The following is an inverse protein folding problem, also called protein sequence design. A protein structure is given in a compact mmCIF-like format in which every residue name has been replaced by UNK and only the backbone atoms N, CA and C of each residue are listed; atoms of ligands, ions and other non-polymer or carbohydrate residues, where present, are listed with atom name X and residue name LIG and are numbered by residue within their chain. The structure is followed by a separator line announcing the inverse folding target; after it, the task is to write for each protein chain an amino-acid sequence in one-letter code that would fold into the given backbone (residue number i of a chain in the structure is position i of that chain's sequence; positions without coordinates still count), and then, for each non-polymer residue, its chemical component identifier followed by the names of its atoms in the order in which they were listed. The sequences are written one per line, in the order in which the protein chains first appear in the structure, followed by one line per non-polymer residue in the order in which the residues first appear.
data_IF_439741189027
#
_entry.id   IF_439741189027
#
_cell.length_a   1.000
_cell.length_b   1.000
_cell.length_c   1.000
_cell.angle_alpha   90.00
_cell.angle_beta   90.00
_cell.angle_gamma   90.00
#
_symmetry.space_group_name_H-M   'P 1'
#
loop_
_entity.id
_entity.type
_entity.pdbx_description
1 polymer ?
#
# COMPACT_ATOMS: atom_id res chain seq x y z
N UNK A 1 17.10 57.02 -12.03
CA UNK A 1 16.30 55.84 -12.90
C UNK A 1 17.00 54.39 -13.05
N UNK A 2 16.59 53.30 -11.96
CA UNK A 2 16.72 52.26 -11.47
C UNK A 2 17.01 51.32 -13.05
N UNK A 3 17.94 50.87 -13.38
CA UNK A 3 17.77 50.07 -14.75
C UNK A 3 17.90 49.02 -14.52
N UNK A 4 16.54 48.39 -14.23
CA UNK A 4 15.66 46.92 -14.12
C UNK A 4 16.49 46.13 -15.46
N UNK A 5 17.63 44.95 -15.01
CA UNK A 5 18.05 44.37 -16.06
C UNK A 5 16.37 43.28 -16.30
N UNK A 6 17.15 43.11 -17.90
CA UNK A 6 16.25 42.74 -18.83
C UNK A 6 16.05 40.66 -18.17
N UNK A 7 14.83 40.71 -18.20
CA UNK A 7 14.64 39.04 -17.83
C UNK A 7 15.58 38.06 -18.16
N UNK A 8 16.13 38.02 -19.18
CA UNK A 8 17.19 37.26 -20.16
C UNK A 8 18.35 37.30 -19.46
N UNK A 9 18.95 38.57 -18.32
CA UNK A 9 20.13 38.92 -17.72
C UNK A 9 19.80 37.87 -16.25
N UNK A 10 18.28 37.82 -15.86
CA UNK A 10 17.85 37.58 -14.75
C UNK A 10 18.09 35.77 -14.63
N UNK A 11 17.79 35.31 -15.96
CA UNK A 11 18.00 33.89 -16.18
C UNK A 11 19.10 33.34 -16.27
N UNK A 12 19.69 34.44 -16.91
CA UNK A 12 21.24 33.57 -17.05
C UNK A 12 22.00 34.06 -16.26
N UNK A 13 21.89 34.63 -15.05
CA UNK A 13 22.65 34.70 -13.52
C UNK A 13 21.74 33.29 -12.69
N UNK A 14 20.60 33.41 -12.87
CA UNK A 14 19.84 32.32 -12.41
C UNK A 14 20.89 31.03 -12.56
N UNK A 15 20.83 30.36 -13.56
CA UNK A 15 21.51 29.31 -14.22
C UNK A 15 23.11 29.56 -13.75
N UNK A 16 23.81 30.39 -13.96
CA UNK A 16 25.17 30.28 -13.11
C UNK A 16 25.07 29.97 -11.53
N UNK A 17 24.09 30.66 -11.06
CA UNK A 17 24.31 30.01 -9.06
C UNK A 17 23.67 29.06 -9.08
N UNK A 18 22.62 28.29 -10.33
CA UNK A 18 22.16 26.58 -10.14
C UNK A 18 23.52 25.75 -10.28
N UNK A 19 24.47 26.28 -11.07
CA UNK A 19 25.72 25.55 -11.40
C UNK A 19 26.88 25.50 -10.26
N UNK A 20 26.46 26.67 -9.50
CA UNK A 20 27.29 26.81 -8.39
C UNK A 20 26.86 25.95 -7.01
N UNK A 21 25.99 25.54 -7.43
CA UNK A 21 25.06 24.64 -6.31
C UNK A 21 23.79 25.80 -5.41
N UNK A 22 23.92 26.80 -5.57
CA UNK A 22 23.12 27.88 -5.10
C UNK A 22 21.91 28.05 -5.60
N UNK A 23 21.00 27.23 -5.01
CA UNK A 23 19.47 26.80 -5.76
C UNK A 23 18.47 27.95 -5.19
N UNK A 24 18.82 28.38 -4.15
CA UNK A 24 18.01 29.54 -3.86
C UNK A 24 18.51 30.99 -4.57
N UNK A 25 19.28 31.28 -4.20
CA UNK A 25 19.85 32.18 -5.46
C UNK A 25 19.41 32.00 -6.43
N UNK A 26 19.43 31.15 -7.31
CA UNK A 26 18.50 30.84 -8.56
C UNK A 26 17.77 31.24 -8.87
N UNK A 27 16.60 30.96 -7.32
CA UNK A 27 14.64 30.61 -7.69
C UNK A 27 14.52 31.80 -7.11
N UNK A 28 15.13 33.17 -6.28
CA UNK A 28 14.83 34.08 -6.63
C UNK A 28 15.08 34.83 -7.54
N UNK A 29 15.85 35.19 -8.86
CA UNK A 29 16.88 35.40 -9.84
C UNK A 29 15.50 35.00 -11.09
N UNK A 30 15.15 33.88 -10.75
CA UNK A 30 14.16 33.46 -11.64
C UNK A 30 12.65 33.99 -11.21
N UNK A 31 12.65 34.50 -10.18
CA UNK A 31 11.37 34.93 -9.53
C UNK A 31 11.42 36.56 -9.97
N UNK A 32 12.35 37.19 -9.82
CA UNK A 32 12.74 38.47 -10.57
C UNK A 32 12.41 38.52 -11.74
N UNK A 33 13.15 37.40 -12.89
CA UNK A 33 13.21 37.38 -14.27
C UNK A 33 11.23 37.10 -14.70
N UNK A 34 10.44 36.64 -13.72
CA UNK A 34 9.32 36.40 -14.12
C UNK A 34 8.06 38.16 -13.78
N UNK A 35 9.09 38.59 -12.73
CA UNK A 35 8.66 39.58 -12.28
C UNK A 35 8.46 40.80 -13.20
N UNK A 36 9.99 40.63 -13.93
CA UNK A 36 9.86 41.77 -15.74
C UNK A 36 9.36 41.21 -16.83
N UNK A 37 9.35 40.08 -17.12
CA UNK A 37 8.41 39.37 -18.14
C UNK A 37 8.03 38.25 -17.48
N UNK A 38 6.45 38.30 -17.17
CA UNK A 38 5.42 37.40 -17.00
C UNK A 38 5.69 36.02 -18.11
N UNK A 39 5.95 36.64 -19.44
CA UNK A 39 5.58 35.65 -20.08
C UNK A 39 6.55 35.00 -20.83
N UNK A 40 8.04 35.22 -19.94
CA UNK A 40 9.19 33.99 -20.79
C UNK A 40 9.26 33.32 -20.23
N UNK A 41 9.48 32.40 -21.71
CA UNK A 41 9.24 30.79 -21.25
C UNK A 41 10.37 30.23 -20.71
N UNK A 42 11.91 30.71 -20.98
CA UNK A 42 13.21 30.33 -20.53
C UNK A 42 13.07 30.36 -18.66
N UNK A 43 12.36 31.91 -17.88
CA UNK A 43 12.16 31.74 -16.76
C UNK A 43 11.00 30.88 -16.14
N UNK A 44 9.97 30.46 -16.55
CA UNK A 44 9.16 29.27 -16.19
C UNK A 44 9.89 28.12 -16.52
N UNK A 45 10.44 28.15 -17.41
CA UNK A 45 11.46 26.57 -17.33
C UNK A 45 11.66 26.19 -16.66
N UNK A 46 13.12 27.35 -16.04
CA UNK A 46 13.70 27.01 -15.15
C UNK A 46 12.90 27.23 -13.75
N UNK A 47 12.17 27.62 -13.16
CA UNK A 47 10.85 27.88 -12.40
C UNK A 47 10.66 26.26 -12.30
N UNK A 48 10.69 25.67 -13.07
CA UNK A 48 9.72 24.22 -13.39
C UNK A 48 10.85 23.21 -12.44
N UNK A 49 12.07 23.65 -13.50
CA UNK A 49 13.25 22.77 -12.83
C UNK A 49 13.45 22.43 -11.36
N UNK A 50 14.03 24.63 -10.95
CA UNK A 50 13.98 24.55 -9.37
C UNK A 50 12.51 24.20 -8.73
N UNK A 51 11.48 24.31 -8.82
CA UNK A 51 10.65 24.16 -8.08
C UNK A 51 11.04 22.39 -7.24
N UNK A 52 10.27 22.97 -5.80
CA UNK A 52 10.71 21.60 -5.59
C UNK A 52 9.31 20.63 -5.40
N UNK A 53 8.10 20.89 -5.09
CA UNK A 53 6.88 20.39 -5.23
C UNK A 53 6.69 19.99 -5.98
N UNK A 54 6.18 18.58 -7.26
CA UNK A 54 5.55 18.39 -8.03
C UNK A 54 4.39 18.97 -8.62
N UNK A 55 3.19 19.36 -7.95
CA UNK A 55 2.45 19.82 -8.89
C UNK A 55 2.99 21.51 -9.23
N UNK A 56 3.84 22.09 -8.22
CA UNK A 56 4.20 23.52 -8.77
C UNK A 56 5.31 23.05 -10.38
N UNK A 57 6.52 22.16 -10.34
CA UNK A 57 6.50 21.71 -11.35
C UNK A 57 5.88 22.43 -12.81
N UNK A 58 4.57 20.51 -12.27
CA UNK A 58 4.00 20.69 -13.41
C UNK A 58 2.94 21.59 -13.93
N UNK A 59 2.47 22.78 -13.10
CA UNK A 59 1.81 23.85 -13.70
C UNK A 59 3.28 25.14 -14.82
N UNK A 60 4.22 24.78 -13.52
CA UNK A 60 5.06 25.78 -14.50
C UNK A 60 5.64 25.43 -16.58
N UNK A 61 5.73 23.92 -16.00
CA UNK A 61 5.95 23.80 -17.36
C UNK A 61 4.69 23.07 -18.44
N UNK A 62 3.41 23.06 -17.73
CA UNK A 62 1.91 23.44 -18.39
C UNK A 62 1.54 25.16 -19.17
N UNK A 63 2.22 26.33 -18.48
CA UNK A 63 2.56 27.49 -18.55
C UNK A 63 3.53 27.83 -19.87
N UNK A 64 4.50 26.96 -19.86
CA UNK A 64 5.58 27.01 -20.72
C UNK A 64 4.97 26.47 -21.69
N UNK A 65 4.31 25.22 -22.17
CA UNK A 65 3.67 24.82 -23.34
C UNK A 65 2.50 25.86 -23.91
N UNK A 66 1.92 26.72 -22.61
CA UNK A 66 0.53 27.44 -23.57
C UNK A 66 1.43 28.64 -23.94
N UNK A 67 2.94 28.57 -23.54
CA UNK A 67 3.33 30.05 -24.36
C UNK A 67 3.97 29.62 -25.58
N UNK A 68 4.98 28.22 -25.65
CA UNK A 68 5.63 27.90 -26.89
C UNK A 68 5.12 26.55 -26.73
N UNK A 69 3.90 25.69 -27.42
CA UNK A 69 3.71 24.88 -27.59
C UNK A 69 5.05 23.31 -28.60
N UNK A 70 5.78 23.99 -28.60
CA UNK A 70 6.88 23.13 -29.71
C UNK A 70 7.98 23.14 -28.62
N UNK A 71 7.57 23.87 -27.33
CA UNK A 71 9.19 23.50 -26.48
C UNK A 71 9.44 21.96 -25.75
N UNK A 72 10.52 21.45 -26.30
CA UNK A 72 10.93 20.64 -25.87
C UNK A 72 11.16 20.02 -24.38
N UNK A 73 12.08 20.63 -24.19
CA UNK A 73 12.17 20.74 -22.48
C UNK A 73 11.15 21.36 -21.79
N UNK A 74 9.67 21.82 -22.07
CA UNK A 74 8.77 21.44 -21.01
C UNK A 74 8.00 20.00 -21.35
N UNK A 75 7.74 19.62 -22.46
CA UNK A 75 7.12 18.19 -22.71
C UNK A 75 8.24 17.09 -21.91
N UNK A 76 9.78 17.27 -21.94
CA UNK A 76 10.41 16.35 -21.28
C UNK A 76 9.97 16.06 -19.77
N UNK A 77 10.00 17.60 -19.40
CA UNK A 77 9.69 17.54 -17.82
C UNK A 77 8.20 16.71 -17.63
N UNK A 78 7.64 17.27 -18.42
CA UNK A 78 6.44 16.86 -17.82
C UNK A 78 6.14 15.26 -18.11
N UNK A 79 6.95 14.66 -19.22
CA UNK A 79 6.97 13.08 -19.28
C UNK A 79 7.79 12.92 -18.42
N UNK A 80 8.67 13.15 -17.71
CA UNK A 80 9.50 12.67 -16.63
C UNK A 80 8.62 12.76 -15.02
N UNK A 81 7.95 14.05 -14.90
CA UNK A 81 7.13 14.14 -14.18
C UNK A 81 5.78 12.70 -14.04
N UNK A 82 5.55 12.70 -15.12
CA UNK A 82 4.51 11.38 -15.44
C UNK A 82 5.20 10.17 -15.35
N UNK A 83 6.34 10.22 -15.22
CA UNK A 83 7.08 8.42 -15.31
C UNK A 83 7.71 8.94 -13.71
N UNK A 84 8.19 9.57 -13.01
CA UNK A 84 7.68 9.85 -11.77
C UNK A 84 6.52 9.24 -11.12
N UNK A 85 5.72 10.03 -11.50
CA UNK A 85 4.10 9.32 -10.91
C UNK A 85 3.76 8.44 -11.25
N UNK A 86 3.95 7.82 -12.45
CA UNK A 86 4.14 5.74 -12.61
C UNK A 86 4.72 5.43 -11.92
N UNK A 87 5.87 5.52 -11.90
CA UNK A 87 7.30 4.56 -10.40
C UNK A 87 6.60 5.06 -9.08
N UNK A 88 6.41 6.11 -8.85
CA UNK A 88 5.72 6.17 -7.46
C UNK A 88 4.10 5.37 -7.28
N UNK A 89 3.72 5.39 -8.93
CA UNK A 89 2.32 4.91 -9.07
C UNK A 89 2.77 3.49 -8.10
N UNK A 90 3.48 3.04 -8.62
CA UNK A 90 4.25 2.06 -7.72
C UNK A 90 4.86 1.54 -6.84
N UNK A 91 4.79 2.87 -5.96
CA UNK A 91 5.10 3.00 -4.76
C UNK A 91 4.11 3.90 -4.07
N UNK A 92 2.94 4.03 -4.19
CA UNK A 92 1.62 4.95 -3.72
C UNK A 92 0.68 4.15 -2.91
N UNK A 93 1.56 3.41 -1.93
CA UNK A 93 0.87 2.83 -0.65
C UNK A 93 1.11 4.06 0.63
N UNK A 94 0.25 4.76 0.78
CA UNK A 94 0.45 5.75 1.91
C UNK A 94 1.07 4.24 3.54
N UNK A 95 1.81 5.04 4.10
CA UNK A 95 2.14 4.26 4.83
C UNK A 95 0.98 3.77 6.36
N UNK A 96 0.19 5.09 6.08
CA UNK A 96 -1.23 4.86 6.72
C UNK A 96 -2.28 3.82 6.53
N UNK A 97 -2.28 3.73 4.72
CA UNK A 97 -3.07 2.96 4.37
C UNK A 97 -2.73 1.52 4.41
N UNK A 98 -1.08 1.47 4.43
CA UNK A 98 -0.22 -0.18 4.79
C UNK A 98 -0.84 -0.73 6.36
N UNK A 99 -0.83 0.42 7.09
CA UNK A 99 -1.38 0.43 8.49
C UNK A 99 -2.92 -0.42 8.94
N UNK A 100 -3.43 0.21 7.76
CA UNK A 100 -5.07 0.19 8.00
C UNK A 100 -5.38 -1.11 7.06
N UNK A 101 -4.93 -1.59 6.27
CA UNK A 101 -5.07 -2.59 5.33
C UNK A 101 -4.76 -4.60 6.23
N UNK A 102 -4.09 -3.78 7.55
CA UNK A 102 -3.83 -4.91 8.36
C UNK A 102 -2.44 -6.21 7.95
N UNK A 103 -2.07 -6.88 8.24
CA UNK A 103 -0.94 -8.12 7.71
C UNK A 103 -1.82 -8.78 6.17
N UNK A 104 -3.07 -8.74 6.37
CA UNK A 104 -3.82 -9.86 5.09
C UNK A 104 -3.28 -8.99 4.05
N UNK A 105 -3.95 -7.62 4.27
CA UNK A 105 -3.67 -6.88 2.95
C UNK A 105 -2.27 -6.76 2.13
N UNK A 106 -1.12 -7.14 2.55
CA UNK A 106 -0.24 -6.97 2.28
C UNK A 106 0.30 -8.44 1.69
N UNK A 107 -0.36 -9.28 2.22
CA UNK A 107 0.16 -10.36 2.09
C UNK A 107 -0.52 -11.19 0.43
N UNK A 108 -1.67 -10.32 0.35
CA UNK A 108 -3.00 -10.62 -0.83
C UNK A 108 -1.94 -9.29 -1.86
N UNK A 109 -1.54 -8.29 -1.85
CA UNK A 109 -0.19 -7.89 -2.83
C UNK A 109 0.60 -8.27 -3.26
N UNK A 110 1.62 -8.62 -2.06
CA UNK A 110 2.75 -10.08 -2.81
C UNK A 110 2.52 -10.86 -3.52
N UNK A 111 1.21 -11.67 -3.32
CA UNK A 111 0.93 -12.54 -4.08
C UNK A 111 0.31 -12.31 -5.24
N UNK A 112 0.16 -11.23 -5.40
CA UNK A 112 -0.38 -10.48 -6.70
C UNK A 112 -1.79 -10.93 -6.79
N UNK A 113 -2.73 -11.28 -5.46
CA UNK A 113 -4.19 -11.50 -5.83
C UNK A 113 -4.92 -10.11 -5.39
N UNK A 114 -4.85 -9.33 -5.44
CA UNK A 114 -5.36 -8.36 -5.61
C UNK A 114 -4.46 -6.90 -5.88
N UNK A 115 -4.61 -5.90 -6.64
CA UNK A 115 -4.51 -4.85 -7.37
C UNK A 115 -4.47 -4.13 -6.37
N UNK A 116 -3.39 -2.72 -6.07
CA UNK A 116 -3.41 -1.73 -4.69
C UNK A 116 -4.91 -0.89 -5.36
N UNK A 117 -5.50 -0.50 -6.45
CA UNK A 117 -6.74 -0.58 -6.20
C UNK A 117 -8.01 -0.82 -5.34
N UNK A 118 -7.95 -1.89 -6.18
CA UNK A 118 -8.88 -3.37 -5.23
C UNK A 118 -8.57 -3.37 -3.97
N UNK A 119 -7.70 -2.89 -3.16
CA UNK A 119 -7.48 -2.62 -1.99
C UNK A 119 -7.41 -1.55 -1.21
N UNK A 120 -7.35 -0.58 -1.74
CA UNK A 120 -7.90 1.01 -1.30
C UNK A 120 -10.01 0.99 -1.38
N UNK A 121 -10.29 0.60 -2.88
CA UNK A 121 -11.57 0.41 -2.79
C UNK A 121 -12.18 -0.69 -1.27
N UNK A 122 -11.50 -2.05 -1.34
CA UNK A 122 -11.91 -2.66 -0.27
C UNK A 122 -11.88 -1.52 0.74
N UNK A 123 -11.29 -1.31 1.23
CA UNK A 123 -10.48 -0.22 2.64
C UNK A 123 -11.70 0.88 2.44
N UNK A 124 -12.14 1.69 1.36
CA UNK A 124 -13.05 2.43 1.53
C UNK A 124 -14.45 2.14 2.14
N UNK A 125 -15.07 0.86 1.11
CA UNK A 125 -16.18 -0.14 1.84
C UNK A 125 -16.31 -0.38 3.27
N UNK A 126 -15.16 -0.89 3.83
CA UNK A 126 -15.28 -1.09 4.89
C UNK A 126 -15.18 0.30 6.05
N UNK A 127 -14.26 1.05 5.77
CA UNK A 127 -14.81 2.50 6.42
C UNK A 127 -16.28 3.29 6.37
N UNK A 128 -16.86 3.09 5.21
CA UNK A 128 -18.25 3.29 4.78
C UNK A 128 -19.55 2.41 5.79
N UNK A 129 -19.25 1.19 5.40
CA UNK A 129 -19.75 0.09 6.59
C UNK A 129 -19.50 0.48 8.19
N UNK A 130 -18.46 0.46 8.14
CA UNK A 130 -17.75 0.94 10.21
C UNK A 130 -18.56 2.24 10.18
N UNK A 131 -18.69 3.20 9.69
CA UNK A 131 -19.84 4.43 9.83
C UNK A 131 -21.04 4.43 9.96
N UNK A 132 -21.86 3.51 9.00
CA UNK A 132 -23.05 2.88 9.06
C UNK A 132 -23.56 2.30 10.35
N UNK A 133 -22.37 1.62 11.32
CA UNK A 133 -22.45 0.29 12.51
C UNK A 133 -22.27 -0.71 12.32
N UNK A 134 -22.24 -0.93 10.89
CA UNK A 134 -21.60 -2.16 10.06
C UNK A 134 -20.38 -2.87 10.54
N UNK A 135 -19.83 -3.87 10.97
CA UNK A 135 -18.64 -4.21 10.87
C UNK A 135 -18.50 -5.43 9.57
N UNK A 136 -17.65 -5.28 8.70
CA UNK A 136 -17.15 -6.21 7.68
C UNK A 136 -15.85 -6.55 7.78
N UNK A 137 -14.86 -7.59 8.06
CA UNK A 137 -13.54 -7.69 7.79
C UNK A 137 -13.17 -7.39 6.02
N UNK A 138 -12.04 -6.95 5.80
CA UNK A 138 -11.67 -6.39 4.88
C UNK A 138 -11.71 -8.03 3.95
N UNK A 139 -11.39 -9.26 4.40
CA UNK A 139 -12.04 -10.45 3.53
C UNK A 139 -13.01 -10.42 2.68
N UNK A 140 -14.10 -10.61 3.66
CA UNK A 140 -15.24 -10.56 3.54
C UNK A 140 -15.97 -9.53 1.80
N UNK A 141 -15.35 -8.55 2.26
CA UNK A 141 -15.57 -7.76 0.89
C UNK A 141 -14.56 -7.91 0.19
N UNK A 142 -13.98 -8.77 -0.22
CA UNK A 142 -12.80 -8.80 -1.47
C UNK A 142 -13.53 -10.06 -1.71
N UNK A 143 -13.93 -10.96 -1.01
CA UNK A 143 -14.43 -12.29 -1.39
C UNK A 143 -15.55 -12.08 -2.15
N UNK A 144 -16.66 -10.99 -1.39
CA UNK A 144 -18.44 -10.65 -1.87
C UNK A 144 -18.18 -9.67 -3.05
N UNK A 145 -17.00 -9.16 -3.60
CA UNK A 145 -17.06 -8.40 -4.40
C UNK A 145 -16.25 -9.42 -5.97
N UNK A 146 -15.71 -10.51 -5.40
CA UNK A 146 -15.31 -11.81 -6.42
C UNK A 146 -13.99 -10.87 -6.57
N UNK A 147 -13.15 -10.03 -5.72
CA UNK A 147 -11.96 -9.95 -6.22
C UNK A 147 -10.31 -10.66 -6.01
N UNK A 148 -11.01 -11.82 -5.32
CA UNK A 148 -9.99 -12.75 -4.47
C UNK A 148 -11.11 -13.66 -4.63
N UNK A 149 -10.10 -15.12 -4.53
CA UNK A 149 -11.01 -16.11 -4.32
C UNK A 149 -10.88 -16.80 -3.28
N UNK A 150 -11.82 -17.54 -2.58
CA UNK A 150 -11.39 -18.48 -1.41
C UNK A 150 -9.92 -18.89 -1.10
N UNK A 151 -9.26 -19.71 -2.23
CA UNK A 151 -8.03 -19.98 -2.16
C UNK A 151 -6.62 -18.76 -1.80
N UNK A 152 -7.59 -18.13 -2.92
CA UNK A 152 -6.70 -16.16 -3.00
C UNK A 152 -6.30 -16.45 -1.27
N UNK A 153 -7.36 -16.21 -0.96
CA UNK A 153 -7.69 -15.66 0.67
C UNK A 153 -6.77 -16.60 1.77
N UNK A 154 -7.17 -17.84 1.68
CA UNK A 154 -6.37 -18.91 2.37
C UNK A 154 -4.97 -18.81 2.47
N UNK A 155 -4.62 -18.88 1.17
CA UNK A 155 -2.90 -18.77 1.04
C UNK A 155 -2.42 -17.79 1.26
N UNK A 156 -3.16 -16.41 1.63
CA UNK A 156 -2.36 -15.36 1.81
C UNK A 156 -2.47 -15.44 3.62
N UNK A 157 -3.56 -16.08 3.53
CA UNK A 157 -3.61 -16.32 5.63
C UNK A 157 -2.46 -17.35 5.95
N UNK A 158 -2.98 -18.13 5.17
CA UNK A 158 -1.44 -19.09 5.64
C UNK A 158 -0.33 -18.89 5.53
N UNK A 159 0.14 -17.55 4.94
CA UNK A 159 1.45 -16.78 4.20
C UNK A 159 1.99 -16.33 5.20
N UNK A 160 0.62 -15.21 6.01
CA UNK A 160 0.67 -14.72 7.40
C UNK A 160 1.46 -15.41 8.38
N UNK A 161 0.67 -16.08 8.38
CA UNK A 161 0.69 -17.36 10.00
C UNK A 161 1.96 -18.09 9.47
N UNK A 162 2.63 -18.77 8.62
CA UNK A 162 4.08 -18.90 8.35
C UNK A 162 4.98 -18.04 8.78
N UNK A 163 5.41 -16.48 8.36
CA UNK A 163 5.87 -15.74 8.44
C UNK A 163 6.02 -15.16 10.16
N UNK A 164 4.80 -15.27 10.83
CA UNK A 164 4.52 -14.83 12.36
C UNK A 164 5.34 -16.45 12.95
N UNK A 165 5.33 -17.40 12.52
CA UNK A 165 5.99 -18.51 13.40
C UNK A 165 7.43 -18.65 13.30
N UNK A 166 7.94 -18.03 12.06
CA UNK A 166 9.07 -17.45 11.77
C UNK A 166 10.30 -16.47 12.58
N UNK A 167 9.47 -15.97 13.06
CA UNK A 167 9.55 -14.76 13.96
C UNK A 167 10.05 -14.97 15.59
N UNK A 168 11.02 -14.70 16.21
CA UNK A 168 11.49 -14.93 17.41
C UNK A 168 10.47 -13.79 18.41
N UNK A 169 9.89 -14.12 19.16
CA UNK A 169 9.05 -13.71 20.16
C UNK A 169 7.40 -12.89 19.90
N UNK A 170 7.39 -14.45 18.70
CA UNK A 170 5.69 -14.18 18.50
C UNK A 170 4.80 -14.02 19.56
N UNK A 171 4.03 -13.54 19.18
CA UNK A 171 2.39 -13.28 20.30
C UNK A 171 2.09 -14.55 19.98
N UNK A 172 1.11 -15.39 21.42
CA UNK A 172 0.89 -16.46 21.60
C UNK A 172 -0.40 -16.49 20.49
N UNK A 173 -0.05 -17.81 19.81
CA UNK A 173 -1.29 -17.99 18.87
C UNK A 173 -2.92 -17.37 19.55
N UNK A 174 -3.55 -17.56 18.40
CA UNK A 174 -5.22 -16.88 18.89
C UNK A 174 -5.95 -17.72 18.51
N UNK A 175 -6.06 -18.47 17.09
CA UNK A 175 -6.91 -19.57 16.73
C UNK A 175 -6.26 -21.14 16.52
N UNK A 176 -7.32 -21.58 16.70
CA UNK A 176 -7.37 -23.58 16.47
C UNK A 176 -6.10 -23.82 15.29
N UNK A 177 -6.60 -23.24 14.33
CA UNK A 177 -6.02 -23.20 13.32
C UNK A 177 -4.39 -23.19 13.61
N UNK A 178 -3.33 -21.86 14.51
CA UNK A 178 -3.02 -21.59 14.83
C UNK A 178 -2.12 -22.22 15.50
N UNK A 179 -2.84 -23.18 16.60
CA UNK A 179 -2.33 -24.13 17.36
C UNK A 179 -2.10 -25.30 17.13
N UNK A 180 -2.87 -25.87 16.19
CA UNK A 180 -2.53 -27.09 15.24
C UNK A 180 -1.36 -27.15 14.55
N UNK A 181 -1.03 -26.09 13.92
CA UNK A 181 0.34 -25.61 13.01
C UNK A 181 1.44 -25.91 13.89
N UNK A 182 1.38 -24.74 15.51
CA UNK A 182 2.58 -24.75 15.99
C UNK A 182 3.13 -26.08 16.58
N UNK A 183 1.79 -26.86 16.96
CA UNK A 183 2.26 -28.48 17.71
C UNK A 183 2.29 -29.27 16.52
N UNK A 184 2.30 -29.11 15.31
CA UNK A 184 2.41 -29.97 14.20
C UNK A 184 1.66 -30.74 13.54
N UNK A 185 0.40 -30.86 14.36
CA UNK A 185 -0.84 -31.49 14.64
C UNK A 185 -1.23 -31.50 12.96
N UNK A 186 -1.51 -30.57 12.32
CA UNK A 186 -1.77 -29.93 10.86
C UNK A 186 -0.59 -29.32 10.11
N UNK A 187 -0.61 -29.79 8.83
CA UNK A 187 0.49 -28.42 8.31
C UNK A 187 -0.31 -27.46 7.23
N UNK A 188 1.01 -26.63 7.08
CA UNK A 188 0.00 -25.04 6.38
C UNK A 188 -0.40 -25.83 5.06
N UNK A 189 -0.32 -26.53 4.70
CA UNK A 189 -1.01 -26.82 3.05
C UNK A 189 -2.35 -27.65 3.76
N UNK A 190 -2.68 -27.93 4.42
CA UNK A 190 -3.55 -28.60 4.90
C UNK A 190 -4.54 -27.63 5.86
N UNK A 191 -4.09 -26.80 6.11
CA UNK A 191 -4.68 -25.56 6.91
C UNK A 191 -5.47 -24.87 5.76
N UNK A 192 -4.40 -24.42 4.70
CA UNK A 192 -5.14 -23.66 3.22
C UNK A 192 -5.85 -24.26 2.59
N UNK A 193 -6.04 -25.82 2.87
CA UNK A 193 -6.93 -26.82 1.88
C UNK A 193 -8.29 -26.56 2.85
N UNK A 194 -8.45 -26.45 3.77
CA UNK A 194 -9.54 -26.92 4.98
C UNK A 194 -9.93 -24.89 4.70
N UNK A 195 -8.83 -24.08 4.82
CA UNK A 195 -9.54 -22.45 4.91
C UNK A 195 -10.66 -22.26 3.98
N UNK A 196 -9.99 -22.48 2.74
CA UNK A 196 -10.49 -22.16 1.05
C UNK A 196 -12.08 -23.24 1.40
N UNK A 197 -11.80 -24.40 1.43
CA UNK A 197 -13.61 -25.62 1.63
C UNK A 197 -14.00 -24.64 2.43
N UNK A 198 -13.88 -23.78 3.27
CA UNK A 198 -14.66 -23.22 4.81
C UNK A 198 -15.28 -22.36 3.87
N UNK A 199 -14.49 -21.13 3.44
CA UNK A 199 -14.55 -20.49 2.79
C UNK A 199 -15.67 -20.77 1.35
N UNK A 200 -15.35 -20.82 0.85
CA UNK A 200 -16.58 -21.81 -0.19
C UNK A 200 -18.22 -22.14 0.09
N UNK A 201 -17.96 -22.95 1.69
CA UNK A 201 -19.14 -23.27 2.32
C UNK A 201 -19.85 -22.18 2.92
N UNK A 202 -18.77 -20.74 3.12
CA UNK A 202 -19.68 -20.06 3.48
C UNK A 202 -20.39 -18.83 2.19
N UNK A 203 -20.09 -18.58 1.27
CA UNK A 203 -20.40 -18.41 0.06
C UNK A 203 -21.61 -19.16 -0.21
N UNK A 204 -22.10 -20.25 0.11
CA UNK A 204 -23.33 -20.81 -0.03
C UNK A 204 -24.04 -21.13 0.65
N UNK A 205 -24.09 -19.85 2.08
CA UNK A 205 -24.92 -19.45 3.00
C UNK A 205 -24.22 -20.43 4.02
N UNK A 206 -23.38 -21.60 3.80
CA UNK A 206 -23.29 -22.81 4.96
C UNK A 206 -22.25 -22.32 5.88
N UNK A 207 -22.79 -22.19 6.82
CA UNK A 207 -21.69 -21.93 8.20
C UNK A 207 -21.07 -23.55 8.45
N UNK A 208 -19.81 -23.59 8.07
CA UNK A 208 -19.29 -24.77 9.07
C UNK A 208 -17.84 -24.69 9.56
N UNK A 209 -17.65 -25.17 10.90
CA UNK A 209 -16.84 -24.78 11.84
C UNK A 209 -15.44 -25.61 11.25
N UNK A 210 -14.43 -24.71 11.29
CA UNK A 210 -12.96 -25.26 11.36
C UNK A 210 -12.74 -26.43 11.73
N UNK A 211 -13.12 -26.85 12.87
CA UNK A 211 -12.49 -27.99 13.41
C UNK A 211 -13.69 -29.23 12.54
N UNK A 212 -15.13 -28.95 12.27
CA UNK A 212 -15.39 -30.49 11.76
C UNK A 212 -14.82 -30.55 10.61
N UNK A 213 -14.56 -29.66 9.49
CA UNK A 213 -14.04 -29.86 8.23
C UNK A 213 -12.95 -30.45 8.40
N UNK A 214 -11.91 -30.21 9.84
CA UNK A 214 -10.43 -30.94 9.62
C UNK A 214 -11.14 -32.57 9.84
N UNK A 215 -12.26 -32.80 10.48
CA UNK A 215 -12.33 -34.15 11.38
C UNK A 215 -12.99 -34.82 9.50
N UNK A 216 -13.62 -34.28 9.21
CA UNK A 216 -15.09 -34.66 8.21
C UNK A 216 -13.51 -35.00 7.00
N UNK A 217 -12.74 -34.26 6.99
CA UNK A 217 -11.10 -34.57 5.88
C UNK A 217 -10.18 -35.74 6.58
N UNK A 218 -10.54 -35.75 7.56
CA UNK A 218 -9.63 -37.33 8.11
C UNK A 218 -8.42 -36.48 8.25
N UNK A 219 -7.82 -35.29 8.86
CA UNK A 219 -6.93 -34.59 9.24
C UNK A 219 -6.49 -34.38 10.16
N UNK A 220 -7.29 -34.45 10.98
CA UNK A 220 -7.35 -34.90 12.74
C UNK A 220 -8.57 -35.57 13.36
N UNK A 221 -8.33 -36.16 14.19
CA UNK A 221 -9.08 -37.13 15.42
C UNK A 221 -10.07 -35.96 16.15
N UNK A 222 -11.23 -36.83 16.40
CA UNK A 222 -12.21 -35.95 17.21
C UNK A 222 -11.90 -35.40 18.11
N UNK A 223 -11.41 -35.89 18.89
CA UNK A 223 -10.40 -35.74 20.16
C UNK A 223 -9.19 -34.94 20.29
N UNK A 224 -8.27 -34.14 19.08
CA UNK A 224 -7.98 -33.94 19.13
C UNK A 224 -8.06 -32.09 19.22
N UNK A 225 -8.86 -31.66 18.70
CA UNK A 225 -9.55 -30.32 18.70
C UNK A 225 -9.29 -29.83 20.07
N UNK A 226 -10.19 -30.54 21.29
CA UNK A 226 -10.05 -30.34 22.68
C UNK A 226 -8.46 -30.58 23.32
N UNK A 227 -8.12 -31.44 22.69
CA UNK A 227 -6.36 -31.96 23.81
C UNK A 227 -5.72 -30.69 23.57
N UNK A 228 -6.20 -30.12 21.93
CA UNK A 228 -4.76 -28.85 21.82
C UNK A 228 -5.35 -27.84 22.64
N UNK A 229 -6.27 -27.40 22.65
CA UNK A 229 -6.99 -25.83 23.41
C UNK A 229 -6.95 -26.33 24.88
N UNK A 230 -7.23 -27.66 25.35
CA UNK A 230 -6.72 -27.96 26.85
C UNK A 230 -4.97 -27.66 27.26
N UNK A 231 -4.37 -28.24 26.79
CA UNK A 231 -2.89 -28.04 26.33
C UNK A 231 -2.34 -27.14 26.78
N UNK A 232 -3.32 -26.16 25.83
CA UNK A 232 -2.57 -24.62 25.70
C UNK A 232 -3.16 -23.48 26.88
N UNK A 233 -4.43 -23.98 27.13
CA UNK A 233 -4.90 -23.52 28.54
C UNK A 233 -3.99 -23.44 29.82
N UNK A 234 -3.61 -25.06 29.95
CA UNK A 234 -2.74 -25.21 30.92
C UNK A 234 -1.66 -24.26 30.84
N UNK A 235 -0.86 -24.51 29.87
CA UNK A 235 0.10 -23.87 29.09
C UNK A 235 0.21 -22.36 29.45
N UNK A 236 -0.91 -21.82 29.32
CA UNK A 236 -1.27 -20.32 30.22
C UNK A 236 -1.30 -20.26 31.07
N UNK A 237 -2.03 -20.70 31.66
CA UNK A 237 -2.13 -21.10 33.51
C UNK A 237 -1.40 -20.78 34.25
N UNK A 238 0.20 -22.07 33.68
CA UNK A 238 1.10 -22.68 34.45
C UNK A 238 2.17 -21.17 34.24
N UNK A 239 2.05 -20.23 33.56
CA UNK A 239 3.13 -19.43 33.51
C UNK A 239 2.41 -17.71 34.72
N UNK A 240 1.33 -17.98 35.16
CA UNK A 240 0.79 -17.10 36.49
C UNK A 240 1.20 -17.57 37.43
N UNK A 241 1.88 -18.74 37.85
CA UNK A 241 1.80 -19.38 38.91
C UNK A 241 3.24 -19.38 39.55
N UNK A 242 4.23 -18.92 38.93
CA UNK A 242 5.39 -18.90 39.46
C UNK A 242 5.95 -17.48 40.17
#
# INVERSE_FOLDING_TARGET
MTYLPPAATHVSAAEQAFYRGDRESAYQLIKAALLCDPQSVDAWLWLGKLAEDTRYQRECYERVLALDPTNRSAKDGIEALRLRQMLAGSSLMSEKSLKSAGQIGIYLLKSEAITADQLQEALRQQRMLRRHGEFAQLGDILLKYGWITPEQMAGALVAQLHAKLRQPGHKTPKFLGEYMVAEGVITLAQLEGVLAEQMRLGLLGQRVALGSLLIRNKIIEPDQPNRVLEQQRIAFYGRFED
#
